data_IF_137137787882
#
_entry.id   IF_137137787882
#
_cell.length_a   1.000
_cell.length_b   1.000
_cell.length_c   1.000
_cell.angle_alpha   90.00
_cell.angle_beta   90.00
_cell.angle_gamma   90.00
#
_symmetry.space_group_name_H-M   'P 1'
#
loop_
_entity.id
_entity.type
_entity.pdbx_description
1 polymer ?
#
# COMPACT_ATOMS: atom_id res chain seq x y z
N UNK A 1 -12.45 -6.18 7.90
CA UNK A 1 -13.91 -6.11 7.52
C UNK A 1 -14.29 -4.89 6.61
N UNK A 2 -15.63 -4.86 6.19
CA UNK A 2 -15.83 -3.85 5.71
C UNK A 2 -15.83 -2.40 6.48
N UNK A 3 -15.33 -1.63 6.31
CA UNK A 3 -14.53 -0.43 6.92
C UNK A 3 -13.27 -0.45 7.69
N UNK A 4 -12.89 -1.34 7.60
CA UNK A 4 -11.48 -1.80 8.33
C UNK A 4 -10.13 -0.64 7.86
N UNK A 5 -10.49 -0.14 6.95
CA UNK A 5 -9.11 1.02 5.81
C UNK A 5 -9.35 2.11 6.39
N UNK A 6 -8.57 2.47 7.33
CA UNK A 6 -8.24 3.97 7.77
C UNK A 6 -7.75 5.25 6.98
N UNK A 7 -6.55 4.98 6.31
CA UNK A 7 -6.14 5.37 5.42
C UNK A 7 -5.17 4.43 4.37
N UNK A 8 -5.56 5.11 2.94
CA UNK A 8 -4.19 4.58 1.73
C UNK A 8 -3.43 6.10 1.27
N UNK A 9 -2.46 5.55 1.43
CA UNK A 9 -1.29 6.84 1.30
C UNK A 9 -0.70 6.29 -0.26
N UNK A 10 -0.18 7.18 -1.18
CA UNK A 10 0.70 6.90 -2.32
C UNK A 10 2.11 6.79 -1.08
N UNK A 11 2.83 6.42 -1.83
CA UNK A 11 4.74 6.59 -1.72
C UNK A 11 6.08 6.02 -2.59
N UNK A 12 6.83 6.09 -2.38
CA UNK A 12 8.10 5.82 -3.58
C UNK A 12 8.26 7.12 -4.15
N UNK A 13 8.10 6.46 -5.74
CA UNK A 13 8.90 7.52 -6.95
C UNK A 13 7.71 8.49 -7.00
N UNK A 14 6.43 8.22 -6.91
CA UNK A 14 5.17 8.79 -6.78
C UNK A 14 5.28 10.35 -5.91
N UNK A 15 5.76 10.05 -4.91
CA UNK A 15 5.88 11.27 -4.04
C UNK A 15 7.29 11.93 -4.21
N UNK A 16 8.38 11.88 -4.72
CA UNK A 16 9.84 12.19 -4.66
C UNK A 16 9.80 13.01 -6.04
N UNK A 17 8.80 13.14 -7.29
CA UNK A 17 8.87 13.23 -8.28
C UNK A 17 9.58 12.48 -9.15
N UNK A 18 10.33 11.29 -9.07
CA UNK A 18 11.43 10.60 -9.61
C UNK A 18 10.60 9.42 -10.22
N UNK A 19 9.59 9.99 -10.84
CA UNK A 19 8.77 8.67 -11.85
C UNK A 19 9.05 8.33 -13.08
N UNK A 20 9.39 7.27 -13.27
CA UNK A 20 9.41 6.68 -14.62
C UNK A 20 8.36 5.87 -15.48
N UNK A 21 8.95 5.96 -16.42
CA UNK A 21 7.37 4.25 -17.22
C UNK A 21 7.18 3.03 -16.59
N UNK A 22 8.29 2.62 -15.88
CA UNK A 22 8.03 1.77 -15.02
C UNK A 22 8.05 1.96 -13.46
N UNK A 23 8.12 3.09 -13.23
CA UNK A 23 7.96 2.83 -11.53
C UNK A 23 6.44 2.24 -11.38
N UNK A 24 6.70 1.51 -10.19
CA UNK A 24 5.84 1.04 -9.58
C UNK A 24 4.76 1.95 -8.14
N UNK A 25 3.64 1.62 -8.26
CA UNK A 25 2.69 2.34 -7.79
C UNK A 25 2.87 1.44 -6.13
N UNK A 26 3.74 2.30 -4.99
CA UNK A 26 3.94 1.82 -3.66
C UNK A 26 2.71 2.36 -3.38
N UNK A 27 1.68 1.53 -2.22
CA UNK A 27 0.71 2.12 -1.58
C UNK A 27 1.19 1.50 0.07
N UNK A 28 0.95 2.66 0.68
CA UNK A 28 0.70 2.41 2.15
C UNK A 28 -0.81 2.40 2.69
N UNK A 29 -1.37 1.25 3.37
CA UNK A 29 -2.54 1.18 3.71
C UNK A 29 -2.45 1.14 5.26
N UNK A 30 -3.46 1.94 6.22
CA UNK A 30 -3.37 2.08 7.61
C UNK A 30 -4.94 1.46 7.61
N UNK A 31 -4.81 0.04 8.11
CA UNK A 31 -5.94 -0.80 9.22
C UNK A 31 -6.30 -0.50 10.26
N UNK A 32 -7.74 -0.60 10.73
CA UNK A 32 -8.32 -0.81 12.16
C UNK A 32 -8.50 -2.11 11.89
N UNK A 33 -7.15 -3.03 11.83
CA UNK A 33 -7.64 -4.37 11.96
C UNK A 33 -6.07 -5.14 12.11
N UNK A 34 -5.81 -5.52 13.49
CA UNK A 34 -4.53 -6.40 13.76
C UNK A 34 -3.95 -7.52 12.92
N UNK A 35 -4.56 -7.69 12.35
CA UNK A 35 -4.55 -9.09 11.20
C UNK A 35 -4.44 -7.74 9.89
N UNK A 36 -4.59 -7.03 9.67
CA UNK A 36 -4.97 -6.33 8.24
C UNK A 36 -3.41 -6.23 7.66
N UNK A 37 -1.91 -6.19 8.27
CA UNK A 37 -0.98 -6.73 7.60
C UNK A 37 -0.67 -7.86 6.93
N UNK A 38 -1.68 -9.39 7.13
CA UNK A 38 -1.47 -10.45 6.44
C UNK A 38 -1.93 -10.19 5.16
N UNK A 39 -2.56 -9.45 4.80
CA UNK A 39 -2.69 -9.23 3.15
C UNK A 39 -1.84 -8.24 2.61
N UNK A 40 -0.74 -8.19 2.85
CA UNK A 40 -0.30 -7.48 2.17
C UNK A 40 0.44 -8.15 1.30
N UNK A 41 0.38 -7.54 -0.10
CA UNK A 41 0.85 -8.18 -1.56
C UNK A 41 1.09 -6.99 -2.28
N UNK A 42 2.38 -7.61 -3.24
CA UNK A 42 3.10 -7.70 -4.12
C UNK A 42 2.36 -8.44 -5.36
N UNK A 43 2.29 -7.74 -6.15
CA UNK A 43 1.88 -8.55 -7.71
C UNK A 43 2.36 -7.00 -8.95
N UNK A 44 2.02 -8.28 -9.98
CA UNK A 44 2.43 -7.69 -11.76
C UNK A 44 1.31 -7.07 -12.05
N UNK A 45 1.06 -6.00 -12.76
CA UNK A 45 0.08 -5.82 -13.84
C UNK A 45 0.64 -5.44 -15.06
N UNK A 46 1.00 -6.34 -15.88
CA UNK A 46 1.25 -6.15 -17.53
C UNK A 46 3.25 -6.45 -17.04
N UNK A 47 3.81 -5.15 -17.01
CA UNK A 47 5.34 -5.35 -16.78
C UNK A 47 5.37 -3.93 -15.63
N UNK A 48 4.07 -3.67 -14.81
CA UNK A 48 4.69 -2.94 -13.65
C UNK A 48 4.37 -3.82 -12.69
N UNK A 49 5.22 -3.62 -11.55
CA UNK A 49 5.09 -4.24 -10.06
C UNK A 49 4.38 -3.07 -9.42
N UNK A 50 3.56 -3.87 -8.25
CA UNK A 50 2.44 -3.13 -7.37
C UNK A 50 2.70 -3.39 -5.87
N UNK A 51 3.11 -2.67 -5.48
CA UNK A 51 2.95 -2.73 -3.51
C UNK A 51 2.19 -2.20 -3.23
N UNK A 52 1.53 -3.08 -1.86
CA UNK A 52 0.50 -2.85 -0.97
C UNK A 52 1.08 -3.21 -0.03
N UNK A 53 1.45 -2.61 0.93
CA UNK A 53 1.91 -2.60 2.12
C UNK A 53 0.74 -1.95 3.39
N UNK A 54 0.34 -2.97 4.36
CA UNK A 54 -0.48 -3.24 5.25
C UNK A 54 -0.25 -3.05 6.59
N UNK A 55 -0.39 -1.45 7.66
CA UNK A 55 -0.19 -1.68 8.71
C UNK A 55 -1.45 -1.69 9.26
N UNK A 56 -0.92 -1.97 10.81
CA UNK A 56 -2.33 -1.99 11.45
C UNK A 56 -1.94 -0.56 12.66
N UNK A 57 -2.86 -0.12 12.94
CA UNK A 57 -2.84 1.36 13.37
C UNK A 57 -2.64 0.90 15.23
N UNK A 58 -3.12 -0.28 15.45
CA UNK A 58 -2.87 -0.83 16.83
C UNK A 58 -4.19 0.35 17.99
N UNK A 59 -4.41 -0.80 18.61
CA UNK A 59 -5.75 0.06 19.44
C UNK A 59 -4.60 0.81 20.33
N UNK A 60 -4.93 2.36 20.76
CA UNK A 60 -4.27 2.61 21.86
C UNK A 60 -5.69 2.32 23.02
#
# INVERSE_FOLDING_TARGET
MPCSVALIGIYGSFTSDDINEKSDPDLFIVMNDPDGYKITSCFIVGYVTHDAFLYDMGTT
#
